data_IF_354565046603
#
_entry.id   IF_354565046603
#
_cell.length_a   1.000
_cell.length_b   1.000
_cell.length_c   1.000
_cell.angle_alpha   90.00
_cell.angle_beta   90.00
_cell.angle_gamma   90.00
#
_symmetry.space_group_name_H-M   'P 1'
#
loop_
_entity.id
_entity.type
_entity.pdbx_description
1 polymer ?
#
# COMPACT_ATOMS: atom_id res chain seq x y z
N UNK A 1 -14.68 -1.92 35.22
CA UNK A 1 -15.95 -1.87 35.32
C UNK A 1 -16.60 -1.85 33.72
N UNK A 2 -16.48 -3.53 33.47
CA UNK A 2 -16.77 -3.66 31.61
C UNK A 2 -18.03 -3.47 31.15
N UNK A 3 -18.24 -2.65 30.27
CA UNK A 3 -19.63 -2.95 29.50
C UNK A 3 -19.00 -3.35 28.13
N UNK A 4 -19.79 -4.52 27.55
CA UNK A 4 -20.17 -4.88 26.20
C UNK A 4 -20.24 -4.89 24.90
N UNK A 5 -19.62 -6.11 24.10
CA UNK A 5 -19.70 -5.96 22.91
C UNK A 5 -20.53 -5.66 22.17
N UNK A 6 -20.61 -4.68 20.92
CA UNK A 6 -22.04 -4.98 20.14
C UNK A 6 -21.53 -5.38 18.88
N UNK A 7 -22.55 -6.81 18.84
CA UNK A 7 -22.48 -7.58 17.88
C UNK A 7 -23.12 -6.99 16.60
N UNK A 8 -22.22 -7.06 15.21
CA UNK A 8 -22.22 -6.39 13.89
C UNK A 8 -23.80 -7.20 13.40
N UNK A 9 -24.56 -6.38 13.16
CA UNK A 9 -25.54 -6.86 12.70
C UNK A 9 -25.78 -7.23 10.87
N UNK A 10 -26.15 -8.21 10.44
CA UNK A 10 -25.84 -8.95 8.77
C UNK A 10 -26.73 -8.26 8.00
N UNK A 11 -26.10 -7.36 7.30
CA UNK A 11 -26.74 -6.35 6.30
C UNK A 11 -27.08 -7.42 5.08
N UNK A 12 -28.27 -7.02 4.86
CA UNK A 12 -28.47 -7.52 3.36
C UNK A 12 -28.00 -7.56 2.00
N UNK A 13 -27.44 -8.28 1.58
CA UNK A 13 -27.39 -8.50 0.08
C UNK A 13 -27.75 -7.67 -1.07
N UNK A 14 -27.81 -6.60 -1.53
CA UNK A 14 -28.20 -6.01 -2.87
C UNK A 14 -26.66 -6.18 -3.54
N UNK A 15 -27.50 -7.51 -4.49
CA UNK A 15 -27.22 -8.21 -5.73
C UNK A 15 -26.79 -6.90 -6.45
N UNK A 16 -25.97 -6.69 -6.86
CA UNK A 16 -25.18 -5.48 -7.72
C UNK A 16 -24.98 -6.63 -8.87
N UNK A 17 -26.03 -6.67 -10.17
CA UNK A 17 -25.96 -7.51 -11.49
C UNK A 17 -25.32 -6.49 -12.53
N UNK A 18 -23.88 -6.93 -12.79
CA UNK A 18 -23.15 -6.57 -13.98
C UNK A 18 -23.36 -7.30 -15.26
N UNK A 19 -24.66 -6.39 -16.08
CA UNK A 19 -24.76 -6.87 -17.26
C UNK A 19 -23.44 -7.00 -18.24
N UNK A 20 -22.87 -7.90 -18.63
CA UNK A 20 -21.97 -8.35 -19.34
C UNK A 20 -22.91 -8.59 -21.01
N UNK A 21 -22.78 -7.48 -21.46
CA UNK A 21 -23.01 -7.33 -23.22
C UNK A 21 -21.91 -7.84 -23.68
N UNK A 22 -21.92 -8.81 -24.30
CA UNK A 22 -20.82 -8.91 -24.99
C UNK A 22 -21.36 -8.85 -26.98
N UNK A 23 -20.57 -7.32 -27.34
CA UNK A 23 -20.57 -7.58 -28.40
C UNK A 23 -19.50 -7.40 -29.04
N UNK A 24 -19.27 -8.43 -29.82
CA UNK A 24 -17.77 -8.42 -30.25
C UNK A 24 -17.62 -7.61 -31.84
N UNK A 25 -16.59 -7.09 -31.52
CA UNK A 25 -16.12 -6.76 -32.65
C UNK A 25 -14.14 -6.46 -32.48
N UNK A 26 -13.34 -6.99 -33.21
CA UNK A 26 -12.33 -7.14 -33.48
C UNK A 26 -11.75 -5.50 -33.27
N UNK A 27 -11.16 -4.90 -32.72
CA UNK A 27 -9.58 -4.04 -32.45
C UNK A 27 -8.52 -4.69 -32.14
N UNK A 28 -7.53 -4.39 -32.86
CA UNK A 28 -6.32 -5.04 -33.09
C UNK A 28 -5.48 -3.70 -32.70
N UNK A 29 -5.70 -3.12 -31.34
CA UNK A 29 -5.29 -1.61 -30.20
C UNK A 29 -5.07 -2.14 -28.92
N UNK A 30 -5.28 -3.36 -28.49
CA UNK A 30 -5.48 -3.21 -26.74
C UNK A 30 -3.56 -2.97 -26.34
N UNK A 31 -3.33 -1.27 -27.01
CA UNK A 31 -2.84 -1.01 -25.95
C UNK A 31 -3.16 -0.72 -24.66
N UNK A 32 -2.30 -1.71 -23.91
CA UNK A 32 -1.85 -1.70 -22.34
C UNK A 32 -1.76 -0.40 -21.57
N UNK A 33 -3.08 0.09 -21.70
CA UNK A 33 -3.23 1.37 -21.15
C UNK A 33 -3.23 1.94 -19.42
N UNK A 34 -1.97 1.24 -18.99
CA UNK A 34 -2.12 0.99 -17.81
C UNK A 34 -1.88 2.64 -17.19
N UNK A 35 -2.22 3.37 -16.28
CA UNK A 35 -2.21 4.09 -15.53
C UNK A 35 -0.26 4.39 -15.17
N UNK A 36 0.44 5.03 -15.59
CA UNK A 36 1.71 5.09 -14.82
C UNK A 36 2.08 6.09 -13.79
N UNK A 37 1.54 5.21 -12.54
CA UNK A 37 1.43 5.31 -11.41
C UNK A 37 2.50 4.63 -10.66
N UNK A 38 3.20 4.81 -10.02
CA UNK A 38 4.35 3.74 -9.05
C UNK A 38 3.78 3.65 -7.32
N UNK A 39 3.21 4.55 -7.17
CA UNK A 39 3.05 4.50 -5.60
C UNK A 39 2.01 5.48 -5.14
N UNK A 40 1.32 5.90 -4.03
CA UNK A 40 0.87 6.68 -3.01
C UNK A 40 2.33 7.95 -2.85
N UNK A 41 1.74 9.13 -3.37
CA UNK A 41 3.40 9.96 -2.88
C UNK A 41 3.24 10.80 -1.62
N UNK A 42 1.96 11.42 -1.17
CA UNK A 42 1.79 12.16 -0.24
C UNK A 42 -0.10 12.07 0.35
N UNK A 43 -0.13 12.29 1.10
CA UNK A 43 -1.39 12.70 2.05
C UNK A 43 -1.72 14.09 2.61
N UNK A 44 -2.26 15.22 2.31
CA UNK A 44 -2.05 16.40 2.91
C UNK A 44 -3.60 17.00 3.75
N UNK A 45 -3.24 17.28 4.90
CA UNK A 45 -3.86 17.45 5.78
C UNK A 45 -3.65 19.07 6.28
N UNK A 46 -4.90 19.91 6.56
CA UNK A 46 -5.48 21.06 6.95
C UNK A 46 -5.18 21.00 8.34
N UNK A 47 -4.70 21.62 8.83
CA UNK A 47 -4.31 22.05 10.64
C UNK A 47 -4.27 23.08 11.19
N UNK A 48 -4.80 23.01 12.50
CA UNK A 48 -4.95 24.23 13.36
C UNK A 48 -3.61 25.04 13.65
N UNK A 49 -2.70 23.73 13.72
CA UNK A 49 -1.41 24.04 14.41
C UNK A 49 -0.37 22.73 13.68
N UNK A 50 0.39 23.55 12.63
CA UNK A 50 1.32 22.65 11.78
C UNK A 50 2.69 22.78 13.08
N UNK A 51 2.66 22.66 14.18
CA UNK A 51 3.74 22.38 15.05
C UNK A 51 3.32 21.03 15.81
N UNK A 52 2.00 21.45 16.60
CA UNK A 52 1.44 20.78 17.22
C UNK A 52 1.02 19.14 16.46
N UNK A 53 0.24 19.24 15.00
CA UNK A 53 0.24 18.01 14.40
C UNK A 53 1.80 17.28 13.50
N UNK A 54 2.58 18.20 13.55
CA UNK A 54 3.90 17.37 13.12
C UNK A 54 4.28 17.03 14.19
N UNK A 55 4.66 17.68 15.71
CA UNK A 55 5.23 16.83 17.17
C UNK A 55 4.39 15.26 17.19
N UNK A 56 2.73 15.14 16.80
CA UNK A 56 2.15 14.21 17.06
C UNK A 56 2.25 13.31 15.88
N UNK A 57 2.62 13.30 14.73
CA UNK A 57 3.34 12.32 13.74
C UNK A 57 4.81 11.87 13.90
N UNK A 58 5.39 12.91 14.66
CA UNK A 58 6.65 12.36 14.71
C UNK A 58 6.71 11.23 16.09
N UNK A 59 5.86 12.14 17.15
CA UNK A 59 5.79 10.60 18.05
C UNK A 59 5.28 9.45 17.91
N UNK A 60 4.15 9.70 17.57
CA UNK A 60 2.84 8.43 17.33
C UNK A 60 3.50 7.39 16.30
N UNK A 61 3.81 8.37 15.02
CA UNK A 61 4.18 7.32 13.39
C UNK A 61 5.34 7.08 13.10
N UNK A 62 6.35 8.38 14.23
CA UNK A 62 7.95 7.84 13.60
C UNK A 62 7.92 8.83 13.08
N UNK A 63 7.15 9.37 12.10
CA UNK A 63 7.34 10.75 11.29
C UNK A 63 8.69 11.52 11.29
N UNK A 64 9.46 12.00 9.90
CA UNK A 64 10.41 13.08 10.20
C UNK A 64 10.61 13.94 9.71
N UNK A 65 10.47 15.72 10.33
CA UNK A 65 10.20 16.77 9.49
C UNK A 65 11.16 16.89 8.47
N UNK A 66 10.99 17.30 6.97
CA UNK A 66 12.03 17.56 6.11
C UNK A 66 12.05 19.10 5.58
N UNK A 67 13.23 19.24 4.72
CA UNK A 67 13.13 20.24 3.95
C UNK A 67 11.68 20.75 3.18
N UNK A 68 11.63 22.11 3.41
CA UNK A 68 10.37 22.49 2.60
C UNK A 68 10.77 23.32 1.35
N UNK A 69 10.08 23.08 0.20
CA UNK A 69 10.51 24.26 -0.61
C UNK A 69 10.44 25.56 -0.31
N UNK A 70 11.54 26.15 -0.65
CA UNK A 70 10.99 27.76 -0.49
C UNK A 70 10.11 28.35 -1.21
N UNK A 71 9.84 28.08 -2.01
CA UNK A 71 8.46 29.03 -2.80
C UNK A 71 7.14 28.59 -2.54
N UNK A 72 6.76 27.94 -1.42
CA UNK A 72 6.01 28.01 -0.55
C UNK A 72 5.83 28.98 0.84
N UNK A 73 4.82 29.84 0.52
CA UNK A 73 4.69 31.24 1.30
C UNK A 73 3.85 31.10 2.61
N UNK A 74 2.74 30.03 2.84
CA UNK A 74 1.99 30.03 3.68
C UNK A 74 2.88 29.46 4.90
N UNK A 75 1.61 29.07 5.96
CA UNK A 75 2.04 28.33 7.15
C UNK A 75 2.13 26.77 6.94
N UNK A 76 3.14 26.08 7.02
CA UNK A 76 2.89 24.64 6.30
C UNK A 76 4.13 23.49 7.12
N UNK A 77 4.17 22.48 7.05
CA UNK A 77 5.29 21.30 7.03
C UNK A 77 4.88 20.28 6.32
N UNK A 78 6.15 19.98 5.74
CA UNK A 78 6.38 18.22 5.21
C UNK A 78 6.93 16.95 6.22
N UNK A 79 6.30 16.24 6.23
CA UNK A 79 7.15 15.34 7.00
C UNK A 79 7.28 13.91 6.15
N UNK A 80 7.92 13.03 6.07
CA UNK A 80 8.44 11.82 5.62
C UNK A 80 8.98 10.78 6.28
N UNK A 81 8.54 9.66 6.26
CA UNK A 81 8.43 8.20 6.34
C UNK A 81 7.97 7.07 5.73
N UNK A 82 8.08 5.74 6.08
CA UNK A 82 7.33 4.59 5.69
C UNK A 82 7.00 4.90 3.99
N UNK A 83 7.79 5.56 3.11
CA UNK A 83 7.68 5.83 1.61
C UNK A 83 6.73 6.70 1.60
N UNK A 84 6.09 7.25 2.14
CA UNK A 84 4.81 8.06 2.30
C UNK A 84 5.21 9.68 2.78
N UNK A 85 4.60 10.90 2.18
CA UNK A 85 4.97 12.16 2.96
C UNK A 85 3.28 12.60 3.39
N UNK A 86 3.63 13.40 4.33
CA UNK A 86 2.64 14.12 4.86
C UNK A 86 2.79 15.70 4.63
N UNK A 87 1.90 16.34 4.12
CA UNK A 87 1.75 17.23 3.85
C UNK A 87 1.03 18.52 5.15
N UNK A 88 1.62 19.26 5.91
CA UNK A 88 0.55 19.91 6.84
C UNK A 88 0.29 21.33 6.03
N UNK A 89 -0.49 21.61 6.35
CA UNK A 89 -0.92 23.11 5.83
C UNK A 89 -1.75 24.11 6.86
N UNK A 90 -0.96 25.19 7.09
CA UNK A 90 -1.70 25.68 8.74
C UNK A 90 -2.90 26.62 8.46
N UNK A 91 -3.92 26.62 8.86
CA UNK A 91 -5.23 27.28 8.88
C UNK A 91 -6.08 27.53 10.20
N UNK A 92 -6.07 28.50 10.76
CA UNK A 92 -6.40 29.33 12.02
C UNK A 92 -7.90 29.03 11.92
N UNK A 93 -8.79 28.74 11.22
CA UNK A 93 -10.46 28.78 11.31
C UNK A 93 -10.70 27.12 10.79
N UNK A 94 -9.97 26.16 10.96
CA UNK A 94 -10.26 24.95 10.69
C UNK A 94 -11.29 24.63 11.79
N UNK A 95 -11.81 24.22 11.33
CA UNK A 95 -13.15 23.25 12.29
C UNK A 95 -12.61 21.81 12.56
N UNK A 96 -11.78 21.50 13.49
CA UNK A 96 -11.73 20.18 14.00
C UNK A 96 -12.76 19.42 13.40
N UNK A 97 -12.63 18.18 13.33
CA UNK A 97 -13.50 17.09 13.00
C UNK A 97 -13.43 15.84 13.99
N UNK A 98 -13.16 16.23 15.46
CA UNK A 98 -13.09 15.25 16.22
C UNK A 98 -14.63 14.94 16.99
N UNK A 99 -15.46 13.69 16.44
CA UNK A 99 -15.86 13.38 16.46
C UNK A 99 -15.83 12.00 17.54
N UNK A 100 -17.00 11.14 17.45
CA UNK A 100 -16.85 9.49 17.77
C UNK A 100 -15.84 9.41 16.80
N UNK A 101 -15.19 8.22 17.54
CA UNK A 101 -14.14 7.34 16.27
C UNK A 101 -14.97 5.94 15.88
N UNK A 102 -15.52 6.53 14.80
CA UNK A 102 -16.08 5.23 13.73
C UNK A 102 -14.91 4.76 12.61
N UNK A 103 -14.95 3.00 13.02
CA UNK A 103 -14.12 2.41 12.10
C UNK A 103 -14.48 2.38 10.41
N UNK A 104 -15.54 2.98 10.18
CA UNK A 104 -16.21 2.67 8.80
C UNK A 104 -15.68 4.35 8.19
N UNK A 105 -15.24 5.43 8.94
CA UNK A 105 -14.83 6.53 8.42
C UNK A 105 -13.99 6.78 7.55
N UNK A 106 -13.41 7.60 6.58
CA UNK A 106 -12.50 7.91 5.76
C UNK A 106 -11.24 7.93 6.36
N UNK A 107 -10.33 7.52 6.59
CA UNK A 107 -9.05 6.88 6.82
C UNK A 107 -7.50 6.69 6.12
N UNK A 108 -6.42 7.12 6.75
CA UNK A 108 -5.05 6.37 6.73
C UNK A 108 -5.11 5.59 6.99
N UNK A 109 -4.00 4.37 6.23
CA UNK A 109 -3.57 3.31 7.29
C UNK A 109 -2.28 2.69 7.01
N UNK A 110 -1.77 2.18 8.12
CA UNK A 110 -0.61 2.02 8.18
C UNK A 110 0.03 0.50 9.01
N UNK A 111 0.76 -0.12 8.25
CA UNK A 111 1.31 -1.43 8.53
C UNK A 111 2.10 -1.50 9.71
N UNK A 112 1.61 -1.68 10.89
CA UNK A 112 2.53 -2.05 11.83
C UNK A 112 3.11 -3.63 12.24
N UNK A 113 3.99 -3.59 12.59
CA UNK A 113 4.81 -4.96 13.49
C UNK A 113 4.51 -4.97 14.83
N UNK A 114 4.12 -3.89 15.16
CA UNK A 114 4.44 -4.11 17.10
C UNK A 114 2.88 -2.74 17.39
N UNK A 115 1.74 -3.54 17.68
CA UNK A 115 0.55 -2.29 17.95
C UNK A 115 0.62 -2.08 19.39
N UNK A 116 1.16 -3.15 20.21
CA UNK A 116 1.40 -2.51 21.74
C UNK A 116 2.37 -1.57 22.25
N UNK A 117 3.19 -1.36 21.68
CA UNK A 117 4.38 -0.10 21.36
C UNK A 117 3.06 1.02 21.06
N UNK A 118 2.51 1.07 20.00
CA UNK A 118 1.66 2.77 19.02
C UNK A 118 0.57 2.57 20.61
N UNK A 119 -0.10 1.70 20.91
CA UNK A 119 -1.43 1.70 22.11
C UNK A 119 -0.34 2.73 23.30
N UNK A 120 0.72 2.32 23.74
CA UNK A 120 1.78 2.52 25.13
C UNK A 120 1.52 4.28 24.45
N UNK A 121 2.03 4.16 23.58
CA UNK A 121 2.68 5.73 23.41
C UNK A 121 1.32 6.80 23.00
N UNK A 122 -0.07 6.08 22.45
CA UNK A 122 -1.44 6.95 22.22
C UNK A 122 -1.77 7.06 24.18
N UNK A 123 -1.51 6.29 24.70
CA UNK A 123 -1.95 6.17 25.90
C UNK A 123 -1.15 6.84 27.12
N UNK A 124 0.25 7.05 26.75
CA UNK A 124 0.86 8.47 27.11
C UNK A 124 0.48 9.24 26.78
N UNK A 125 -0.36 10.18 25.76
CA UNK A 125 -0.76 11.06 25.31
C UNK A 125 -2.13 11.58 25.61
N UNK A 126 -2.71 10.58 26.57
CA UNK A 126 -4.63 10.53 26.63
C UNK A 126 -4.94 10.81 25.52
N UNK A 127 -4.43 9.94 24.56
CA UNK A 127 -5.42 9.77 22.85
C UNK A 127 -6.31 8.62 22.64
N UNK A 128 -7.47 9.20 22.53
CA UNK A 128 -8.53 8.03 22.52
C UNK A 128 -8.37 7.09 21.50
N UNK A 129 -8.85 5.94 21.27
CA UNK A 129 -8.35 4.83 20.69
C UNK A 129 -9.55 3.85 20.56
N UNK A 130 -9.46 3.44 19.43
CA UNK A 130 -10.82 1.92 19.29
C UNK A 130 -9.91 1.07 18.34
N UNK A 131 -10.24 -0.27 18.90
CA UNK A 131 -10.02 -1.77 18.31
C UNK A 131 -10.70 -2.16 17.55
N UNK A 132 -10.72 -2.59 17.06
CA UNK A 132 -11.17 -4.02 15.79
C UNK A 132 -10.72 -5.44 15.34
N UNK A 133 -10.86 -6.42 15.11
CA UNK A 133 -10.39 -7.75 15.28
C UNK A 133 -11.48 -8.46 13.58
N UNK A 134 -10.92 -8.12 12.85
CA UNK A 134 -11.82 -8.58 11.24
C UNK A 134 -10.82 -10.81 11.67
N UNK A 135 -11.72 -11.74 11.17
CA UNK A 135 -11.28 -13.04 10.80
C UNK A 135 -11.99 -13.68 9.15
N UNK A 136 -10.55 -14.00 8.49
CA UNK A 136 -11.04 -14.42 7.58
C UNK A 136 -10.69 -15.74 6.73
N UNK A 137 -10.90 -16.61 6.45
CA UNK A 137 -9.90 -17.83 6.01
C UNK A 137 -8.88 -18.32 6.63
N UNK A 138 -9.19 -18.08 8.07
CA UNK A 138 -8.01 -18.33 9.58
C UNK A 138 -7.09 -17.52 10.02
N UNK A 139 -7.55 -16.94 9.03
CA UNK A 139 -6.34 -15.47 9.32
C UNK A 139 -7.46 -14.73 10.18
N UNK A 140 -6.19 -14.00 11.29
CA UNK A 140 -7.01 -13.00 12.18
C UNK A 140 -6.46 -11.53 11.93
N UNK A 141 -6.86 -10.53 11.49
CA UNK A 141 -6.51 -8.85 11.12
C UNK A 141 -6.68 -8.34 12.56
N UNK A 142 -6.38 -7.13 12.95
CA UNK A 142 -6.44 -6.58 14.39
C UNK A 142 -6.06 -4.98 13.48
N UNK A 143 -6.86 -4.21 14.65
CA UNK A 143 -6.80 -2.80 13.60
C UNK A 143 -7.59 -1.71 14.56
N UNK A 144 -6.30 -1.19 14.78
CA UNK A 144 -6.37 0.31 15.86
C UNK A 144 -6.75 1.57 15.38
N UNK A 145 -7.58 2.17 15.43
CA UNK A 145 -8.44 3.35 15.07
C UNK A 145 -7.71 5.02 16.23
N UNK A 146 -7.25 5.78 15.68
CA UNK A 146 -7.10 7.24 16.18
C UNK A 146 -7.73 8.45 15.62
N UNK A 147 -7.83 9.48 16.15
CA UNK A 147 -7.64 10.87 15.33
C UNK A 147 -6.12 11.56 15.92
N UNK A 148 -5.74 12.22 14.73
CA UNK A 148 -4.64 12.90 14.94
C UNK A 148 -4.90 14.45 15.92
N UNK A 149 -4.80 15.46 16.12
CA UNK A 149 -5.13 16.77 17.00
C UNK A 149 -6.27 17.17 15.61
N UNK A 150 -6.08 17.17 15.09
CA UNK A 150 -7.76 17.78 13.79
C UNK A 150 -8.64 16.71 14.12
N UNK A 151 -8.64 16.01 13.77
CA UNK A 151 -9.73 14.67 13.66
C UNK A 151 -9.95 13.91 12.63
N UNK A 152 -8.43 13.83 11.76
CA UNK A 152 -8.72 13.09 10.49
C UNK A 152 -7.59 11.89 11.24
N UNK A 153 -9.19 10.69 10.78
CA UNK A 153 -8.53 8.92 11.58
C UNK A 153 -7.38 8.27 11.24
N UNK A 154 -7.06 7.65 11.83
CA UNK A 154 -5.55 6.65 11.15
C UNK A 154 -5.79 5.22 11.96
N UNK A 155 -5.70 4.48 10.76
CA UNK A 155 -5.44 3.46 11.30
C UNK A 155 -4.29 2.62 11.41
N UNK A 156 -3.93 2.08 12.59
CA UNK A 156 -3.03 0.85 12.74
C UNK A 156 -3.65 -0.34 11.92
N UNK A 157 -3.01 -1.10 11.33
CA UNK A 157 -3.90 -2.39 11.10
C UNK A 157 -2.53 -3.43 10.78
N UNK A 158 -2.72 -4.83 10.34
CA UNK A 158 -2.12 -5.98 9.94
C UNK A 158 -2.54 -6.71 8.71
N UNK A 159 -3.36 -5.74 8.24
CA UNK A 159 -4.40 -6.31 7.07
C UNK A 159 -3.25 -6.97 5.64
N UNK A 160 -2.03 -7.02 5.87
CA UNK A 160 -1.17 -7.46 4.38
C UNK A 160 -1.13 -8.99 5.09
N UNK A 161 -1.91 -9.48 6.39
CA UNK A 161 -1.91 -11.06 6.43
C UNK A 161 -3.02 -11.67 5.79
N UNK A 162 -4.02 -10.63 4.80
CA UNK A 162 -5.15 -10.92 4.40
C UNK A 162 -4.47 -11.25 2.51
N UNK A 163 -5.12 -12.22 1.79
CA UNK A 163 -4.46 -12.37 0.67
C UNK A 163 -4.89 -11.57 -0.41
N UNK A 164 -4.53 -10.18 -1.05
CA UNK A 164 -4.85 -9.53 -2.25
C UNK A 164 -5.35 -10.08 -3.19
N UNK A 165 -6.65 -10.95 -3.69
CA UNK A 165 -7.70 -11.28 -4.76
C UNK A 165 -8.41 -10.19 -5.46
N UNK A 166 -7.49 -10.29 -6.76
CA UNK A 166 -8.67 -9.08 -7.51
C UNK A 166 -9.91 -9.87 -7.88
N UNK A 167 -10.59 -9.22 -7.92
CA UNK A 167 -12.35 -10.08 -8.29
C UNK A 167 -12.43 -10.29 -10.03
N UNK A 168 -11.31 -9.47 -10.53
CA UNK A 168 -11.24 -9.72 -12.34
C UNK A 168 -9.91 -9.59 -12.30
N UNK A 169 -9.52 -11.05 -11.91
CA UNK A 169 -8.20 -11.12 -12.87
C UNK A 169 -8.52 -12.74 -14.07
N UNK A 170 -8.96 -11.76 -15.40
CA UNK A 170 -8.74 -12.54 -16.40
C UNK A 170 -8.17 -13.58 -16.09
N UNK A 171 -8.03 -14.75 -16.65
CA UNK A 171 -7.43 -16.29 -16.30
C UNK A 171 -6.48 -15.76 -17.02
N UNK A 172 -4.83 -15.81 -16.22
CA UNK A 172 -3.30 -16.22 -17.00
C UNK A 172 -3.99 -17.16 -18.18
N UNK A 173 -3.64 -16.56 -19.51
CA UNK A 173 -3.43 -17.47 -20.51
C UNK A 173 -2.73 -18.27 -19.87
N UNK A 174 -2.48 -19.67 -19.60
CA UNK A 174 -0.97 -20.96 -19.90
C UNK A 174 -0.78 -20.85 -21.36
N UNK A 175 0.50 -19.88 -20.81
CA UNK A 175 1.52 -19.48 -21.88
C UNK A 175 1.89 -21.54 -22.29
N UNK A 176 1.73 -21.82 -23.45
CA UNK A 176 1.84 -22.99 -23.65
C UNK A 176 2.86 -22.70 -23.51
N UNK A 177 3.79 -23.44 -23.14
CA UNK A 177 5.69 -23.48 -22.82
C UNK A 177 5.80 -23.42 -24.32
N UNK A 178 6.56 -22.58 -25.33
CA UNK A 178 7.59 -22.68 -26.31
C UNK A 178 8.24 -23.96 -26.29
N UNK A 179 7.72 -25.04 -27.49
CA UNK A 179 8.52 -26.30 -27.55
C UNK A 179 9.27 -25.77 -28.65
N UNK A 180 10.40 -25.39 -28.27
CA UNK A 180 12.00 -24.47 -29.27
C UNK A 180 12.16 -25.90 -30.02
N UNK A 181 11.99 -26.52 -31.45
CA UNK A 181 12.79 -26.89 -31.87
C UNK A 181 13.56 -26.67 -33.00
N UNK A 182 14.70 -26.19 -32.08
CA UNK A 182 15.90 -26.16 -33.20
C UNK A 182 17.01 -27.29 -33.03
N UNK A 183 16.50 -27.59 -34.29
CA UNK A 183 18.02 -28.31 -34.78
C UNK A 183 18.65 -27.84 -35.19
N UNK A 184 20.43 -27.66 -34.00
CA UNK A 184 21.84 -27.44 -34.78
C UNK A 184 22.36 -28.57 -34.98
N UNK A 185 23.38 -28.85 -36.36
CA UNK A 185 24.26 -30.42 -36.51
C UNK A 185 25.42 -30.10 -35.52
N UNK A 186 25.68 -30.89 -34.66
CA UNK A 186 26.92 -31.10 -34.29
C UNK A 186 27.82 -31.91 -34.62
N UNK A 187 29.00 -32.05 -34.96
CA UNK A 187 29.91 -32.63 -35.94
C UNK A 187 30.64 -34.14 -35.05
N UNK A 188 30.43 -34.26 -33.78
CA UNK A 188 31.24 -35.32 -33.41
C UNK A 188 30.02 -35.99 -32.07
N UNK A 189 29.89 -37.02 -32.68
CA UNK A 189 29.35 -37.86 -32.06
C UNK A 189 27.83 -37.85 -32.08
N UNK A 190 26.83 -39.35 -32.31
CA UNK A 190 25.67 -39.38 -32.96
C UNK A 190 24.21 -39.00 -31.84
N UNK A 191 23.54 -38.69 -32.37
CA UNK A 191 21.84 -38.79 -32.55
C UNK A 191 21.23 -38.72 -30.65
N UNK A 192 21.06 -38.00 -29.82
CA UNK A 192 20.72 -37.41 -28.75
C UNK A 192 19.57 -36.32 -28.53
N UNK A 193 18.88 -36.42 -28.26
CA UNK A 193 17.86 -35.36 -27.53
C UNK A 193 18.22 -34.62 -26.30
N UNK A 194 19.12 -33.68 -26.32
CA UNK A 194 18.92 -33.08 -25.21
C UNK A 194 18.23 -31.56 -24.74
N UNK A 195 17.53 -31.39 -23.84
CA UNK A 195 16.16 -30.93 -23.60
C UNK A 195 17.31 -29.74 -22.59
N UNK A 196 17.74 -29.08 -22.36
CA UNK A 196 18.25 -27.97 -21.70
C UNK A 196 17.13 -26.35 -21.67
N UNK A 197 16.54 -26.74 -20.28
CA UNK A 197 15.70 -25.34 -20.27
C UNK A 197 16.27 -24.86 -19.65
N UNK A 198 16.44 -23.03 -20.82
CA UNK A 198 16.77 -22.04 -20.38
C UNK A 198 16.37 -21.27 -19.18
N UNK A 199 17.23 -21.35 -18.11
CA UNK A 199 17.31 -20.55 -17.02
C UNK A 199 18.46 -19.88 -16.66
N UNK A 200 19.24 -19.92 -17.09
CA UNK A 200 20.57 -18.87 -16.95
C UNK A 200 20.87 -18.15 -17.66
N UNK A 201 20.11 -17.61 -18.97
CA UNK A 201 20.67 -16.28 -19.58
C UNK A 201 19.85 -14.57 -18.30
N UNK A 202 18.79 -15.38 -18.30
CA UNK A 202 18.26 -14.02 -17.52
C UNK A 202 18.95 -14.04 -15.78
N UNK A 203 19.67 -14.61 -15.32
CA UNK A 203 20.42 -14.52 -14.22
C UNK A 203 21.57 -13.91 -14.81
N UNK A 204 22.24 -14.28 -15.44
CA UNK A 204 23.58 -13.63 -15.74
C UNK A 204 23.29 -11.96 -16.21
N UNK A 205 22.43 -11.53 -17.32
CA UNK A 205 21.85 -10.32 -16.80
C UNK A 205 21.46 -9.77 -16.54
N UNK A 206 21.01 -10.08 -15.39
CA UNK A 206 20.62 -9.25 -14.09
C UNK A 206 21.98 -9.18 -13.60
N UNK A 207 22.84 -9.97 -13.55
CA UNK A 207 24.52 -9.84 -12.89
C UNK A 207 25.21 -9.10 -13.78
N UNK A 208 24.98 -8.96 -14.88
CA UNK A 208 25.84 -7.80 -15.92
C UNK A 208 25.34 -6.55 -15.52
N UNK A 209 24.17 -6.12 -15.30
CA UNK A 209 23.68 -4.78 -14.83
C UNK A 209 23.41 -4.41 -13.62
N UNK A 210 23.79 -5.49 -12.46
CA UNK A 210 24.58 -4.96 -11.30
C UNK A 210 26.18 -4.29 -10.63
N UNK A 211 26.79 -5.25 -11.86
CA UNK A 211 28.14 -4.49 -11.65
C UNK A 211 28.93 -3.45 -12.63
N UNK A 212 27.92 -3.32 -13.28
CA UNK A 212 27.43 -1.93 -14.40
C UNK A 212 27.67 -0.60 -13.43
N UNK A 213 26.20 -0.62 -12.26
CA UNK A 213 25.83 0.05 -11.70
C UNK A 213 27.03 0.31 -10.60
N UNK A 214 27.66 -0.38 -10.10
CA UNK A 214 29.01 -0.71 -8.89
C UNK A 214 30.02 0.20 -9.43
N UNK A 215 30.34 0.36 -10.54
CA UNK A 215 31.47 1.05 -11.62
C UNK A 215 31.07 2.82 -11.54
N UNK A 216 30.02 3.08 -11.22
CA UNK A 216 29.52 4.35 -11.57
C UNK A 216 29.61 5.67 -9.94
N UNK A 217 29.75 4.53 -9.13
CA UNK A 217 30.14 5.38 -7.65
C UNK A 217 31.10 5.21 -7.18
N UNK A 218 32.45 5.65 -7.98
CA UNK A 218 33.26 6.05 -7.66
C UNK A 218 34.32 6.73 -8.37
N UNK A 219 33.92 7.98 -8.12
CA UNK A 219 35.23 9.33 -8.34
C UNK A 219 34.42 10.51 -7.43
#
# INVERSE_FOLDING_TARGET
MGREIVKAESVEETNFNWSSDSSSTTSSYEDDNRMPLLALNHVSYVCKSVARSAQFYEQVLGFVLIKRPSSFDFDGAWLFNHGIGIHLLGKEDVQSKMGKINPKDNHISFQCSDMDLIIQILGEMDTEYVTATVKEGGVTVDQLFFHDPDGNMIEICNCQNLPVLPLTSCPLKKMASPTFNQTIPDPFYGNGNANMNCAGEVESLMMENLALDMIYISF
#
